data_IF_130811578631
#
_entry.id   IF_130811578631
#
_cell.length_a   1.000
_cell.length_b   1.000
_cell.length_c   1.000
_cell.angle_alpha   90.00
_cell.angle_beta   90.00
_cell.angle_gamma   90.00
#
_symmetry.space_group_name_H-M   'P 1'
#
loop_
_entity.id
_entity.type
_entity.pdbx_description
1 polymer ?
#
# COMPACT_ATOMS: atom_id res chain seq x y z
N UNK A 1 -39.42 -0.52 13.67
CA UNK A 1 -39.64 -0.55 12.18
C UNK A 1 -39.08 -0.15 11.41
N UNK A 2 -38.40 -0.98 10.25
CA UNK A 2 -37.70 -0.03 9.52
C UNK A 2 -38.29 1.48 9.36
N UNK A 3 -37.26 2.35 8.58
CA UNK A 3 -38.25 3.29 8.05
C UNK A 3 -37.17 5.24 7.64
N UNK A 4 -36.35 4.77 6.76
CA UNK A 4 -35.78 5.92 6.92
C UNK A 4 -36.63 7.48 5.91
N UNK A 5 -35.84 8.16 6.72
CA UNK A 5 -35.75 9.74 5.72
C UNK A 5 -34.68 10.16 5.11
N UNK A 6 -33.22 10.39 6.21
CA UNK A 6 -32.45 11.31 6.30
C UNK A 6 -31.15 10.96 6.04
N UNK A 7 -31.06 9.79 5.24
CA UNK A 7 -29.10 9.05 5.18
C UNK A 7 -28.89 9.63 3.71
N UNK A 8 -29.66 9.84 2.88
CA UNK A 8 -29.54 9.63 1.20
C UNK A 8 -29.14 11.02 0.96
N UNK A 9 -29.55 12.31 1.76
CA UNK A 9 -28.76 13.54 1.12
C UNK A 9 -28.08 14.17 2.16
N UNK A 10 -27.09 13.38 3.17
CA UNK A 10 -26.27 14.30 3.50
C UNK A 10 -24.69 13.81 3.30
N UNK A 11 -24.89 12.79 2.34
CA UNK A 11 -23.37 12.39 2.17
C UNK A 11 -22.84 12.99 1.12
N UNK A 12 -23.23 14.06 0.25
CA UNK A 12 -22.82 15.12 -0.29
C UNK A 12 -21.96 16.24 0.12
N UNK A 13 -21.79 16.63 1.31
CA UNK A 13 -20.96 17.54 2.24
C UNK A 13 -20.17 17.62 3.12
N UNK A 14 -19.36 15.93 2.56
CA UNK A 14 -17.72 16.54 3.61
C UNK A 14 -16.80 16.45 3.04
N UNK A 15 -16.32 17.71 2.35
CA UNK A 15 -15.08 18.00 1.45
C UNK A 15 -14.06 17.76 2.18
N UNK A 16 -13.46 17.25 3.51
CA UNK A 16 -12.82 16.32 4.45
C UNK A 16 -12.46 14.97 3.67
N UNK A 17 -13.79 14.47 3.14
CA UNK A 17 -13.68 13.15 2.85
C UNK A 17 -13.20 13.07 1.01
N UNK A 18 -13.96 13.94 0.34
CA UNK A 18 -13.05 14.23 -0.94
C UNK A 18 -11.84 14.69 -0.74
N UNK A 19 -11.16 14.88 -0.30
CA UNK A 19 -9.58 15.26 -0.06
C UNK A 19 -8.66 13.63 0.31
N UNK A 20 -9.80 12.32 0.65
CA UNK A 20 -8.92 11.57 0.82
C UNK A 20 -9.87 10.44 -0.46
N UNK A 21 -10.75 10.60 -1.43
CA UNK A 21 -11.56 10.33 -2.27
C UNK A 21 -10.80 10.89 -3.79
N UNK A 22 -10.28 12.02 -3.67
CA UNK A 22 -9.44 12.66 -5.10
C UNK A 22 -8.69 11.84 -5.83
N UNK A 23 -8.20 10.87 -5.68
CA UNK A 23 -7.48 9.61 -6.44
C UNK A 23 -8.59 8.86 -6.92
N UNK A 24 -10.22 8.62 -6.47
CA UNK A 24 -10.67 7.47 -7.39
C UNK A 24 -11.25 7.95 -8.57
N UNK A 25 -10.77 9.02 -9.29
CA UNK A 25 -10.92 9.17 -11.02
C UNK A 25 -9.69 9.08 -11.65
N UNK A 26 -8.55 8.72 -11.13
CA UNK A 26 -7.39 8.83 -11.97
C UNK A 26 -6.55 7.60 -11.78
N UNK A 27 -6.88 6.91 -10.92
CA UNK A 27 -5.85 5.81 -10.45
C UNK A 27 -6.53 4.51 -11.40
N UNK A 28 -5.61 4.31 -12.61
CA UNK A 28 -4.96 3.69 -13.26
C UNK A 28 -3.65 3.18 -12.18
N UNK A 29 -3.26 1.70 -11.63
CA UNK A 29 -2.12 1.82 -10.88
C UNK A 29 -0.59 2.10 -11.74
N UNK A 30 -0.05 2.78 -10.62
CA UNK A 30 1.27 3.38 -11.14
C UNK A 30 1.99 2.01 -11.54
N UNK A 31 2.64 2.55 -13.39
CA UNK A 31 3.71 1.76 -13.66
C UNK A 31 4.81 1.25 -13.15
N UNK A 32 5.77 0.27 -13.25
CA UNK A 32 6.70 -0.36 -12.42
C UNK A 32 7.96 0.95 -12.33
N UNK A 33 8.13 1.45 -13.32
CA UNK A 33 9.32 3.05 -12.84
C UNK A 33 8.34 3.82 -12.25
N UNK A 34 7.46 4.33 -11.79
CA UNK A 34 5.97 5.20 -11.13
C UNK A 34 6.35 4.43 -9.59
N UNK A 35 6.20 3.32 -9.53
CA UNK A 35 6.11 2.74 -8.01
C UNK A 35 7.41 2.66 -8.22
N UNK A 36 8.57 2.51 -8.29
CA UNK A 36 9.93 2.50 -8.16
C UNK A 36 10.21 4.15 -7.02
N UNK A 37 9.81 5.02 -8.17
CA UNK A 37 10.02 6.74 -8.09
C UNK A 37 9.07 7.23 -6.69
N UNK A 38 7.92 6.46 -6.71
CA UNK A 38 6.95 6.70 -5.56
C UNK A 38 7.71 6.11 -4.30
N UNK A 39 8.07 4.86 -4.23
CA UNK A 39 8.86 4.24 -2.82
C UNK A 39 10.01 5.05 -2.69
N UNK A 40 10.96 5.50 -3.79
CA UNK A 40 11.97 5.95 -3.46
C UNK A 40 11.30 7.38 -2.73
N UNK A 41 10.72 8.69 -3.56
CA UNK A 41 10.45 9.83 -3.14
C UNK A 41 9.60 9.49 -1.79
N UNK A 42 8.97 8.69 -1.01
CA UNK A 42 8.23 8.11 0.11
C UNK A 42 9.43 7.97 1.23
N UNK A 43 10.30 7.29 1.14
CA UNK A 43 11.28 6.80 1.37
C UNK A 43 12.51 8.20 2.48
N UNK A 44 12.66 9.10 0.66
CA UNK A 44 13.25 10.54 1.00
C UNK A 44 12.51 11.26 2.16
N UNK A 45 11.38 11.62 2.36
CA UNK A 45 10.42 12.02 2.76
C UNK A 45 10.51 11.73 4.31
N UNK A 46 10.65 10.13 4.59
CA UNK A 46 10.78 10.11 5.81
C UNK A 46 12.00 9.81 6.04
N UNK A 47 13.13 10.76 5.74
CA UNK A 47 14.95 10.86 5.62
C UNK A 47 15.30 10.09 5.71
N UNK A 48 14.90 8.48 5.43
CA UNK A 48 15.84 7.71 4.43
C UNK A 48 17.14 8.57 3.62
N UNK A 49 18.47 7.93 4.15
CA UNK A 49 19.54 8.28 3.35
C UNK A 49 20.01 7.53 2.61
N UNK A 50 19.60 6.02 2.56
CA UNK A 50 19.87 5.25 1.59
C UNK A 50 18.63 4.30 1.09
N UNK A 51 19.07 3.78 -0.39
CA UNK A 51 17.72 3.14 -0.90
C UNK A 51 17.55 1.62 0.02
N UNK A 52 17.06 1.69 0.65
CA UNK A 52 16.29 0.93 1.63
C UNK A 52 15.92 -0.48 1.06
N UNK A 53 15.05 -0.46 -0.27
CA UNK A 53 14.80 -1.61 -0.83
C UNK A 53 15.88 -2.38 -2.11
N UNK A 54 16.41 -3.52 -2.06
CA UNK A 54 16.80 -4.03 -3.77
C UNK A 54 16.23 -4.01 -4.35
N UNK A 55 16.34 -3.67 -5.88
CA UNK A 55 15.54 -3.77 -7.16
C UNK A 55 14.64 -4.79 -7.32
N UNK A 56 15.28 -6.16 -7.18
CA UNK A 56 14.01 -7.31 -7.06
C UNK A 56 13.33 -7.26 -5.76
N UNK A 57 13.26 -6.51 -4.31
CA UNK A 57 12.18 -6.35 -3.24
C UNK A 57 10.86 -5.45 -4.40
N UNK A 58 11.45 -4.42 -4.82
CA UNK A 58 10.68 -3.39 -6.09
C UNK A 58 9.58 -4.08 -6.95
N UNK A 59 10.72 -4.66 -7.67
CA UNK A 59 9.45 -5.74 -8.83
C UNK A 59 8.53 -6.40 -8.00
N UNK A 60 8.88 -7.01 -6.61
CA UNK A 60 7.95 -8.38 -5.90
C UNK A 60 6.99 -7.47 -5.77
N UNK A 61 7.07 -6.04 -4.84
CA UNK A 61 6.32 -4.85 -4.47
C UNK A 61 5.12 -4.99 -5.74
N UNK A 62 5.72 -4.25 -6.61
CA UNK A 62 4.89 -3.74 -7.89
C UNK A 62 3.67 -5.00 -8.22
N UNK A 63 4.38 -6.26 -8.70
CA UNK A 63 3.65 -7.65 -8.90
C UNK A 63 2.56 -7.48 -7.63
N UNK A 64 3.07 -7.56 -6.88
CA UNK A 64 1.67 -7.83 -5.81
C UNK A 64 0.55 -6.72 -5.31
N UNK A 65 1.47 -5.31 -5.99
CA UNK A 65 0.36 -4.11 -5.47
C UNK A 65 -0.29 -3.89 -6.65
N UNK A 66 0.15 -4.04 -8.09
CA UNK A 66 -0.04 -4.08 -9.40
C UNK A 66 -0.49 -2.27 -9.66
N UNK A 67 0.49 -1.82 -9.13
CA UNK A 67 0.73 -0.25 -9.01
C UNK A 67 0.11 0.53 -7.92
N UNK A 68 -0.98 -0.16 -6.88
CA UNK A 68 -1.81 0.52 -6.64
C UNK A 68 -1.12 1.41 -5.25
N UNK A 69 -0.99 2.75 -5.14
CA UNK A 69 -0.46 3.37 -3.96
C UNK A 69 -0.57 2.74 -2.11
N UNK A 70 -2.08 2.49 -2.15
CA UNK A 70 -2.12 1.43 -0.82
C UNK A 70 -1.82 0.38 -0.76
N UNK A 71 -1.68 -0.23 -1.79
CA UNK A 71 -1.11 -1.99 -0.95
C UNK A 71 0.58 -2.05 -1.71
N UNK A 72 0.86 -0.91 -1.71
CA UNK A 72 2.71 -0.39 -2.24
C UNK A 72 2.76 -0.24 -0.86
N UNK A 73 2.04 0.89 -0.24
CA UNK A 73 2.13 1.35 1.10
C UNK A 73 2.26 0.53 2.18
N UNK A 74 0.96 -0.78 1.84
CA UNK A 74 0.93 -1.34 3.17
C UNK A 74 1.84 -2.96 3.44
N UNK A 75 2.75 -3.28 1.94
CA UNK A 75 4.01 -4.18 2.39
C UNK A 75 5.21 -3.36 2.50
N UNK A 76 5.37 -2.50 2.22
CA UNK A 76 6.56 -1.18 2.64
C UNK A 76 6.73 -1.27 3.86
N UNK A 77 5.41 -0.76 4.82
CA UNK A 77 5.31 -0.81 6.24
C UNK A 77 5.78 -1.92 6.69
N UNK A 78 5.15 -3.42 5.77
CA UNK A 78 5.11 -4.44 6.45
C UNK A 78 6.90 -5.09 6.95
N UNK A 79 7.37 -4.80 5.18
CA UNK A 79 8.60 -4.81 5.39
C UNK A 79 9.50 -4.37 6.08
N UNK A 80 9.55 -3.13 6.46
CA UNK A 80 10.33 -1.82 7.10
C UNK A 80 10.04 -3.21 8.92
N UNK A 81 8.73 -2.98 8.95
CA UNK A 81 8.93 -3.47 10.42
C UNK A 81 9.70 -4.80 10.67
N UNK A 82 9.13 -5.78 9.61
CA UNK A 82 10.03 -6.93 9.84
C UNK A 82 11.22 -7.21 9.99
N UNK A 83 11.96 -6.32 8.64
CA UNK A 83 13.40 -5.79 8.64
C UNK A 83 14.31 -5.16 9.38
N UNK A 84 13.50 -4.61 10.32
CA UNK A 84 14.02 -3.50 11.76
C UNK A 84 13.97 -4.69 12.87
N UNK A 85 12.67 -5.84 12.55
CA UNK A 85 12.75 -6.81 13.75
C UNK A 85 14.24 -7.66 13.49
N UNK A 86 14.59 -8.32 12.39
CA UNK A 86 15.86 -8.95 11.89
C UNK A 86 16.94 -8.23 11.83
N UNK A 87 17.06 -7.23 12.87
CA UNK A 87 18.21 -6.19 12.22
C UNK A 87 18.94 -5.36 11.17
N UNK A 88 18.52 -5.76 10.46
CA UNK A 88 18.55 -5.76 8.57
C UNK A 88 18.76 -4.58 8.03
N UNK A 89 19.29 -3.91 7.22
CA UNK A 89 19.34 -2.41 6.78
C UNK A 89 18.72 -2.48 5.63
N UNK A 90 18.36 -3.43 4.68
CA UNK A 90 18.23 -3.73 3.08
C UNK A 90 17.05 -4.81 3.35
N UNK A 91 16.14 -4.48 2.78
CA UNK A 91 14.82 -5.29 2.14
C UNK A 91 15.31 -5.89 0.48
N UNK A 92 15.26 -7.31 0.80
CA UNK A 92 15.92 -7.87 -0.06
C UNK A 92 14.31 -8.55 -0.61
N UNK A 93 15.21 -9.16 -2.00
CA UNK A 93 13.60 -10.21 -2.98
C UNK A 93 12.97 -11.13 -1.91
N UNK A 94 14.29 -12.09 -1.20
CA UNK A 94 13.23 -13.33 -0.94
C UNK A 94 12.37 -12.65 0.84
N UNK A 95 12.28 -11.53 1.06
CA UNK A 95 11.65 -10.93 2.22
C UNK A 95 10.60 -10.18 1.59
N UNK A 96 10.70 -9.36 0.47
CA UNK A 96 9.50 -9.42 -0.16
C UNK A 96 8.59 -10.54 -0.55
N UNK A 97 9.28 -11.18 -1.17
CA UNK A 97 8.09 -12.37 -2.06
C UNK A 97 7.19 -12.68 -0.25
N UNK A 98 8.19 -13.58 1.03
CA UNK A 98 7.38 -14.22 1.66
C UNK A 98 6.05 -12.98 2.40
N UNK A 99 6.36 -11.62 2.28
CA UNK A 99 5.42 -11.13 2.51
C UNK A 99 4.36 -10.22 2.01
N UNK A 100 4.83 -10.15 0.36
CA UNK A 100 3.90 -10.40 -0.33
C UNK A 100 2.89 -12.10 -0.49
N UNK A 101 3.46 -12.88 -0.10
CA UNK A 101 2.58 -14.43 0.17
C UNK A 101 1.34 -13.95 1.46
N UNK A 102 2.41 -13.78 2.66
CA UNK A 102 1.29 -13.42 3.97
C UNK A 102 0.65 -12.18 3.97
N UNK A 103 0.48 -11.54 3.24
CA UNK A 103 -0.41 -10.43 2.83
C UNK A 103 -1.78 -10.78 1.46
N UNK A 104 -1.54 -11.93 0.85
CA UNK A 104 -2.23 -12.05 0.35
C UNK A 104 -3.12 -13.41 0.56
N UNK A 105 -2.47 -13.92 1.77
CA UNK A 105 -3.37 -14.84 2.73
C UNK A 105 -3.91 -14.62 3.25
N UNK A 106 -3.75 -13.36 4.12
CA UNK A 106 -4.97 -12.69 5.11
C UNK A 106 -5.31 -12.25 4.26
N UNK A 107 -5.29 -11.56 3.39
CA UNK A 107 -6.75 -10.51 2.64
C UNK A 107 -7.67 -11.64 1.76
N UNK A 108 -7.13 -12.98 1.94
CA UNK A 108 -7.70 -13.92 1.28
C UNK A 108 -8.58 -14.86 2.99
N UNK A 109 -8.45 -14.75 4.05
CA UNK A 109 -8.95 -15.17 4.99
C UNK A 109 -9.91 -14.44 5.78
N UNK A 110 -9.21 -13.56 5.46
CA UNK A 110 -10.57 -12.06 5.98
C UNK A 110 -11.90 -12.17 5.37
N UNK A 111 -11.78 -12.25 3.76
CA UNK A 111 -12.48 -11.80 2.53
C UNK A 111 -13.61 -13.57 2.47
N UNK A 112 -13.55 -14.39 3.37
CA UNK A 112 -13.97 -15.60 3.94
C UNK A 112 -14.80 -15.41 4.92
N UNK A 113 -14.59 -14.53 5.88
CA UNK A 113 -15.11 -14.63 7.21
C UNK A 113 -16.07 -13.36 7.34
N UNK A 114 -16.47 -12.63 6.46
CA UNK A 114 -17.64 -11.48 6.05
C UNK A 114 -18.52 -12.38 5.05
#
# INVERSE_FOLDING_TARGET
MIGQPEFLEKVGVIPQLQQRLGIKYHLVGLNFDETKEYISHRLSVAGAESNMFTEGAIEVIYDYSEGLPRKINNICDMSLLVGFGQETKTIDTELANKLAVDLNTWGRAYAKNV
#
